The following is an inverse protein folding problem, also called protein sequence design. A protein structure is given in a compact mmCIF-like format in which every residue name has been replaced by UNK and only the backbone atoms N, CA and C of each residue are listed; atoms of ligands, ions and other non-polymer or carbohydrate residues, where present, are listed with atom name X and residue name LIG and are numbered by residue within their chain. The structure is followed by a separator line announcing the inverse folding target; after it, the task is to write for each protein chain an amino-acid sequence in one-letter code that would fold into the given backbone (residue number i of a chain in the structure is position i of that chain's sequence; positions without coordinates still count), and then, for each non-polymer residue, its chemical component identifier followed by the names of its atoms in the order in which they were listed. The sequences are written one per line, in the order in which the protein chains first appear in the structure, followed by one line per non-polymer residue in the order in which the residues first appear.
data_IF_908537154717
#
_entry.id   IF_908537154717
#
_cell.length_a   1.000
_cell.length_b   1.000
_cell.length_c   1.000
_cell.angle_alpha   90.00
_cell.angle_beta   90.00
_cell.angle_gamma   90.00
#
_symmetry.space_group_name_H-M   'P 1'
#
loop_
_entity.id
_entity.type
_entity.pdbx_description
1 polymer ?
#
# COMPACT_ATOMS: atom_id res chain seq x y z
N UNK A 1 61.83 -71.48 -3.48
CA UNK A 1 62.39 -71.04 -2.19
C UNK A 1 61.60 -70.53 -0.99
N UNK A 2 61.19 -71.41 0.61
CA UNK A 2 60.59 -71.09 1.45
C UNK A 2 61.11 -70.12 1.82
N UNK A 3 59.80 -69.23 2.71
CA UNK A 3 59.38 -68.55 4.03
C UNK A 3 58.38 -68.54 4.52
N UNK A 4 58.29 -69.51 6.15
CA UNK A 4 56.83 -69.38 6.56
C UNK A 4 56.87 -68.42 8.13
N UNK A 5 55.79 -67.60 7.73
CA UNK A 5 56.00 -67.06 9.63
C UNK A 5 54.50 -66.57 9.79
N UNK A 6 53.31 -67.20 9.94
CA UNK A 6 53.07 -66.64 11.60
C UNK A 6 52.94 -65.58 11.79
N UNK A 7 51.72 -65.13 12.29
CA UNK A 7 50.49 -64.69 12.99
C UNK A 7 50.55 -63.92 14.01
N UNK A 8 49.53 -63.08 14.15
CA UNK A 8 49.07 -62.93 15.14
C UNK A 8 48.29 -62.13 14.90
N UNK A 9 46.48 -62.27 15.51
CA UNK A 9 45.58 -61.50 16.27
C UNK A 9 45.32 -59.65 16.44
N UNK A 10 44.59 -59.30 16.28
CA UNK A 10 44.29 -58.11 16.50
C UNK A 10 41.95 -57.80 16.67
N UNK A 11 41.47 -58.09 17.58
CA UNK A 11 39.67 -58.17 17.16
C UNK A 11 39.49 -56.45 17.89
N UNK A 12 38.72 -56.22 17.20
CA UNK A 12 37.10 -55.36 17.88
C UNK A 12 37.24 -53.73 16.71
N UNK A 13 35.83 -53.83 16.32
CA UNK A 13 35.45 -52.79 16.65
C UNK A 13 35.60 -51.52 15.13
N UNK A 14 33.89 -51.45 15.11
CA UNK A 14 33.32 -50.02 14.88
C UNK A 14 32.32 -50.14 13.92
N UNK A 15 31.28 -49.90 14.08
CA UNK A 15 29.83 -49.39 13.94
C UNK A 15 30.24 -47.53 13.28
N UNK A 16 30.47 -47.56 12.68
CA UNK A 16 30.69 -45.98 11.81
C UNK A 16 29.16 -45.63 11.58
N UNK A 17 28.35 -45.22 12.44
CA UNK A 17 26.88 -44.17 11.93
C UNK A 17 27.18 -43.12 11.44
N UNK A 18 26.68 -42.38 10.35
CA UNK A 18 26.93 -41.69 9.50
C UNK A 18 25.84 -40.48 10.23
N UNK A 19 26.55 -39.20 10.76
CA UNK A 19 25.55 -38.42 11.70
C UNK A 19 25.59 -37.65 9.72
N UNK A 20 24.67 -37.41 9.12
CA UNK A 20 24.42 -36.41 8.01
C UNK A 20 23.92 -35.23 8.68
N UNK A 21 24.66 -34.41 8.84
CA UNK A 21 24.38 -32.95 9.11
C UNK A 21 23.76 -31.85 8.03
N UNK A 22 22.75 -32.00 7.84
CA UNK A 22 22.19 -31.18 6.46
C UNK A 22 21.90 -29.30 7.66
N UNK A 23 22.89 -28.85 7.22
CA UNK A 23 22.68 -27.21 7.53
C UNK A 23 21.57 -26.62 6.55
N UNK A 24 20.21 -26.83 7.24
CA UNK A 24 19.56 -25.41 6.73
C UNK A 24 19.85 -24.34 6.79
N UNK A 25 20.42 -23.64 5.93
CA UNK A 25 20.29 -22.39 5.72
C UNK A 25 19.34 -21.55 5.69
N UNK A 26 18.53 -21.36 6.62
CA UNK A 26 17.25 -20.42 6.76
C UNK A 26 17.48 -19.16 6.02
N UNK A 27 16.76 -19.06 4.63
CA UNK A 27 16.91 -17.91 4.10
C UNK A 27 16.21 -17.17 4.72
N UNK A 28 16.42 -15.46 5.43
CA UNK A 28 15.33 -14.87 5.58
C UNK A 28 14.88 -13.91 5.09
N UNK A 29 14.30 -14.38 3.35
CA UNK A 29 13.74 -13.46 2.89
C UNK A 29 12.52 -12.38 3.68
N UNK A 30 13.15 -11.23 4.18
CA UNK A 30 12.20 -10.73 4.27
C UNK A 30 10.68 -10.70 3.88
N UNK A 31 9.30 -11.03 3.80
CA UNK A 31 8.49 -10.99 3.09
C UNK A 31 7.72 -9.30 3.20
N UNK A 32 8.13 -9.01 2.00
CA UNK A 32 7.44 -7.54 1.75
C UNK A 32 5.75 -8.20 2.01
N UNK A 33 5.90 -7.04 2.50
CA UNK A 33 3.90 -6.71 3.42
C UNK A 33 3.34 -5.73 1.94
N UNK A 34 2.64 -6.84 0.99
CA UNK A 34 1.36 -6.25 0.11
C UNK A 34 0.19 -6.98 0.33
N UNK A 35 -0.90 -5.52 0.31
CA UNK A 35 -2.47 -5.61 0.80
C UNK A 35 -2.90 -5.62 -0.96
N UNK A 36 -3.59 -6.38 -1.01
CA UNK A 36 -4.43 -5.85 -2.62
C UNK A 36 -6.12 -5.63 -2.14
N UNK A 37 -7.13 -5.08 -2.03
CA UNK A 37 -8.36 -4.95 -1.98
C UNK A 37 -9.25 -4.17 -2.97
N UNK A 38 -10.17 -4.73 -2.44
CA UNK A 38 -11.18 -3.95 -3.49
C UNK A 38 -12.46 -3.14 -2.64
N UNK A 39 -12.73 -1.89 -3.06
CA UNK A 39 -13.71 -0.99 -2.50
C UNK A 39 -14.39 -0.06 -3.22
N UNK A 40 -15.87 0.08 -2.97
CA UNK A 40 -16.91 0.44 -3.31
C UNK A 40 -16.62 2.26 -2.67
N UNK A 41 -16.73 2.96 -4.09
CA UNK A 41 -16.60 4.62 -3.73
C UNK A 41 -17.71 5.14 -4.58
N UNK A 42 -17.62 5.87 -3.74
CA UNK A 42 -19.13 6.74 -4.05
C UNK A 42 -18.95 8.32 -4.30
N UNK A 43 -18.96 8.36 -5.63
CA UNK A 43 -18.34 10.16 -6.49
C UNK A 43 -19.53 10.71 -6.15
N UNK A 44 -18.97 11.80 -6.57
CA UNK A 44 -19.86 12.80 -6.20
C UNK A 44 -21.23 13.42 -7.14
N UNK A 45 -21.02 12.50 -8.06
CA UNK A 45 -22.34 12.58 -9.14
C UNK A 45 -23.22 11.35 -8.36
N UNK A 46 -22.80 10.84 -7.09
CA UNK A 46 -23.50 9.32 -6.59
C UNK A 46 -23.26 8.17 -7.29
N UNK A 47 -23.09 8.16 -8.14
CA UNK A 47 -22.51 6.77 -8.83
C UNK A 47 -21.46 6.25 -8.07
N UNK A 48 -22.00 4.95 -7.85
CA UNK A 48 -20.70 3.72 -6.86
C UNK A 48 -19.92 3.01 -8.17
N UNK A 49 -19.18 2.93 -7.74
CA UNK A 49 -17.59 2.19 -8.36
C UNK A 49 -17.39 1.62 -7.22
N UNK A 50 -15.97 0.28 -8.24
CA UNK A 50 -15.33 -0.58 -7.74
C UNK A 50 -13.96 0.12 -7.87
N UNK A 51 -13.18 0.14 -6.94
CA UNK A 51 -11.46 0.16 -7.48
C UNK A 51 -10.64 -0.38 -6.32
N UNK A 52 -9.87 -1.20 -7.14
CA UNK A 52 -8.40 -2.02 -7.15
C UNK A 52 -7.66 -1.37 -6.26
N UNK A 53 -7.20 -1.42 -4.63
CA UNK A 53 -6.06 -0.93 -4.17
C UNK A 53 -5.02 -1.51 -4.13
N UNK A 54 -3.84 -1.27 -4.30
CA UNK A 54 -2.62 -1.88 -3.62
C UNK A 54 -1.98 -1.14 -2.33
N UNK A 55 -1.54 -1.65 -1.91
CA UNK A 55 -0.45 -1.55 -1.13
C UNK A 55 0.60 -1.77 -0.54
N UNK A 56 2.02 -1.40 -0.58
CA UNK A 56 3.03 -1.88 -0.81
C UNK A 56 4.42 -1.62 0.34
N UNK A 57 5.41 -1.87 0.59
CA UNK A 57 6.40 -1.21 1.25
C UNK A 57 7.23 0.00 -0.06
N UNK A 58 6.13 -0.10 -1.04
CA UNK A 58 7.42 1.17 -1.77
C UNK A 58 5.91 2.06 -2.32
N UNK A 59 4.84 1.53 -1.88
CA UNK A 59 3.53 2.70 -1.94
C UNK A 59 2.40 2.35 -2.09
N UNK A 60 1.36 2.96 -2.90
CA UNK A 60 0.01 2.87 -3.03
C UNK A 60 -0.62 3.31 -4.68
N UNK A 61 -1.03 2.13 -4.96
CA UNK A 61 -1.97 2.22 -6.21
C UNK A 61 -3.55 2.04 -6.13
N UNK A 62 -4.03 2.64 -7.06
CA UNK A 62 -5.51 2.64 -7.78
C UNK A 62 -5.78 2.55 -9.37
N UNK A 63 -6.47 1.40 -9.05
CA UNK A 63 -7.34 1.28 -10.50
C UNK A 63 -8.52 1.33 -10.52
N UNK A 64 -9.22 1.56 -11.40
CA UNK A 64 -10.49 1.67 -11.90
C UNK A 64 -10.96 1.97 -13.14
N UNK A 65 -12.60 1.90 -13.04
CA UNK A 65 -13.38 1.93 -14.85
C UNK A 65 -14.48 3.29 -14.29
N UNK A 66 -15.14 4.01 -15.04
CA UNK A 66 -15.85 4.95 -15.26
C UNK A 66 -16.93 4.35 -15.81
N UNK A 67 -18.05 4.37 -15.32
CA UNK A 67 -19.69 4.45 -15.91
C UNK A 67 -19.40 4.65 -16.99
N UNK A 68 -19.35 6.04 -17.16
CA UNK A 68 -19.42 7.32 -18.38
C UNK A 68 -18.03 6.82 -19.49
N UNK A 69 -17.19 5.77 -19.05
CA UNK A 69 -16.22 5.59 -20.12
C UNK A 69 -15.91 4.54 -20.41
N UNK A 70 -16.98 3.29 -20.88
CA UNK A 70 -16.95 1.85 -20.83
C UNK A 70 -15.50 1.68 -21.33
N UNK A 71 -14.57 0.66 -21.19
CA UNK A 71 -13.81 0.06 -21.86
C UNK A 71 -12.69 0.71 -21.04
N UNK A 72 -12.56 1.69 -21.00
CA UNK A 72 -11.32 2.83 -20.53
C UNK A 72 -11.07 2.37 -18.87
N UNK A 73 -9.96 2.28 -18.61
CA UNK A 73 -9.19 1.64 -16.99
C UNK A 73 -8.06 2.90 -17.15
N UNK A 74 -8.17 3.68 -15.37
CA UNK A 74 -7.27 4.14 -14.66
C UNK A 74 -6.59 3.45 -14.32
N UNK A 75 -4.98 4.07 -13.90
CA UNK A 75 -4.02 3.86 -12.74
C UNK A 75 -3.61 4.72 -12.77
N UNK A 76 -3.68 4.95 -11.34
CA UNK A 76 -2.88 6.07 -10.60
C UNK A 76 -1.85 5.28 -9.49
N UNK A 77 -0.77 6.18 -9.56
CA UNK A 77 0.29 5.26 -8.22
C UNK A 77 0.99 6.48 -7.52
N UNK A 78 1.33 6.37 -6.28
CA UNK A 78 2.07 7.52 -5.66
C UNK A 78 3.19 7.92 -5.99
N UNK A 79 3.18 9.38 -6.24
CA UNK A 79 4.52 9.87 -7.07
C UNK A 79 5.50 10.22 -5.91
N UNK A 80 5.19 10.51 -5.13
CA UNK A 80 5.70 11.36 -3.32
C UNK A 80 5.93 9.72 -1.95
N UNK A 81 7.49 9.85 -1.65
CA UNK A 81 8.01 9.31 -0.56
C UNK A 81 7.86 10.02 0.23
N UNK A 82 7.02 9.70 1.35
CA UNK A 82 7.23 10.30 2.75
C UNK A 82 8.40 10.16 3.46
N UNK A 83 9.36 9.17 2.82
CA UNK A 83 9.92 8.82 3.84
C UNK A 83 9.98 7.44 4.07
N UNK A 84 10.73 6.70 4.92
CA UNK A 84 10.70 5.19 5.20
C UNK A 84 9.35 5.03 6.13
N UNK A 85 8.00 4.16 5.66
CA UNK A 85 6.81 3.56 6.45
C UNK A 85 5.98 5.20 6.26
N UNK A 86 6.31 6.05 5.31
CA UNK A 86 5.29 7.07 5.25
C UNK A 86 4.85 7.08 3.45
N UNK A 87 3.68 6.87 3.32
CA UNK A 87 3.37 6.57 1.94
C UNK A 87 2.04 7.64 1.39
N UNK A 88 2.41 8.02 0.46
CA UNK A 88 0.77 8.89 -0.35
C UNK A 88 -0.28 8.32 0.03
N UNK A 89 -1.17 8.55 0.14
CA UNK A 89 -2.36 7.64 0.65
C UNK A 89 -2.73 8.49 -0.06
N UNK A 90 -4.58 7.81 -1.26
CA UNK A 90 -5.50 9.08 -1.64
C UNK A 90 -6.73 8.67 -0.85
N UNK A 91 -6.90 9.70 -1.02
CA UNK A 91 -8.04 9.71 0.38
C UNK A 91 -9.61 10.09 -0.47
N UNK A 92 -9.49 11.04 -1.51
CA UNK A 92 -10.76 11.23 -2.29
C UNK A 92 -10.74 11.05 -4.11
N UNK A 93 -11.55 10.27 -4.56
CA UNK A 93 -11.57 9.97 -5.83
C UNK A 93 -12.53 10.40 -6.42
N UNK A 94 -12.70 11.01 -7.76
CA UNK A 94 -13.60 11.82 -8.11
C UNK A 94 -13.75 12.56 -9.45
N UNK A 95 -14.87 12.85 -10.39
CA UNK A 95 -14.45 13.16 -11.48
C UNK A 95 -14.85 14.19 -11.30
N UNK A 96 -14.48 15.76 -12.19
CA UNK A 96 -14.76 16.83 -12.06
C UNK A 96 -14.57 17.26 -13.27
N UNK A 97 -15.22 17.58 -13.93
CA UNK A 97 -15.60 18.24 -15.64
C UNK A 97 -15.80 16.52 -16.60
N UNK A 98 -16.08 15.74 -16.22
CA UNK A 98 -15.81 14.83 -16.76
C UNK A 98 -14.09 14.08 -16.84
N UNK A 99 -13.21 15.11 -15.60
CA UNK A 99 -11.75 14.61 -15.64
C UNK A 99 -11.98 13.28 -14.32
N UNK A 100 -11.12 12.41 -14.12
CA UNK A 100 -10.69 12.10 -13.02
C UNK A 100 -9.81 12.42 -12.09
N UNK A 101 -9.87 12.50 -10.72
CA UNK A 101 -9.03 13.57 -10.41
C UNK A 101 -8.89 12.30 -8.85
N UNK A 102 -7.58 12.88 -7.94
CA UNK A 102 -7.61 12.06 -7.04
C UNK A 102 -6.91 13.22 -6.22
N UNK A 103 -7.38 13.37 -4.82
CA UNK A 103 -6.34 14.10 -3.62
C UNK A 103 -5.90 13.02 -3.11
N UNK A 104 -4.72 12.86 -2.62
CA UNK A 104 -3.96 12.71 -1.48
C UNK A 104 -3.35 13.29 -0.36
N UNK A 105 -2.33 12.75 0.26
CA UNK A 105 -1.65 12.85 1.80
C UNK A 105 -0.39 12.21 1.85
N UNK A 106 0.38 12.61 1.68
CA UNK A 106 1.59 12.12 2.55
C UNK A 106 1.91 12.90 3.71
N UNK A 107 2.46 12.04 5.16
CA UNK A 107 2.61 12.30 6.52
C UNK A 107 3.75 12.66 5.95
N UNK A 108 4.73 14.04 6.13
CA UNK A 108 5.86 14.45 6.59
C UNK A 108 6.45 14.05 7.61
N UNK A 109 6.03 14.16 9.17
CA UNK A 109 6.38 14.44 10.25
C UNK A 109 4.84 14.15 10.84
N UNK A 110 5.31 13.71 12.27
CA UNK A 110 4.35 14.18 12.87
C UNK A 110 3.56 15.41 13.02
N UNK A 111 2.07 15.69 13.06
CA UNK A 111 1.70 16.88 12.63
C UNK A 111 1.93 16.98 11.25
N UNK A 112 2.91 17.35 10.67
CA UNK A 112 3.22 17.59 8.73
C UNK A 112 2.39 16.89 8.06
N UNK A 113 1.27 17.47 7.08
CA UNK A 113 1.08 16.88 6.09
C UNK A 113 0.95 17.57 4.95
N UNK A 114 1.36 17.12 3.83
CA UNK A 114 0.96 17.37 2.01
C UNK A 114 0.23 16.83 1.63
N UNK A 115 -0.93 17.91 1.02
CA UNK A 115 -2.10 17.52 0.53
C UNK A 115 -1.62 17.60 -1.16
N UNK A 116 -1.62 16.97 -1.90
CA UNK A 116 -2.00 16.76 -3.58
C UNK A 116 -3.43 16.62 -3.88
N UNK A 117 -3.09 17.36 -5.16
CA UNK A 117 -4.42 16.68 -6.32
C UNK A 117 -3.69 16.33 -7.48
N UNK A 118 -4.34 15.05 -7.84
CA UNK A 118 -4.04 14.68 -9.46
C UNK A 118 -5.42 14.80 -10.12
N UNK A 119 -5.04 15.10 -11.55
CA UNK A 119 -6.15 14.94 -12.38
C UNK A 119 -5.60 14.40 -13.71
N UNK A 120 -6.33 13.29 -14.16
CA UNK A 120 -6.32 12.84 -15.46
C UNK A 120 -6.33 13.58 -16.80
N UNK A 121 -4.95 13.44 -17.15
CA UNK A 121 -5.09 14.47 -18.92
C UNK A 121 -3.83 13.71 -19.94
N UNK A 122 -4.27 13.75 -20.95
CA UNK A 122 -3.58 13.59 -22.30
C UNK A 122 -2.91 12.27 -22.07
N UNK A 123 -3.83 11.06 -21.03
CA UNK A 123 -3.35 9.75 -21.17
C UNK A 123 -2.50 9.42 -19.81
N UNK A 124 -1.80 10.92 -18.48
CA UNK A 124 -0.93 10.78 -17.57
C UNK A 124 -1.91 11.39 -16.65
N UNK A 125 -1.52 11.31 -15.25
CA UNK A 125 -2.27 11.86 -13.95
C UNK A 125 -0.77 13.07 -13.78
N UNK A 126 -1.47 14.40 -13.78
CA UNK A 126 -1.15 15.75 -13.85
C UNK A 126 -1.16 16.17 -12.40
N UNK A 127 -0.03 16.17 -11.27
CA UNK A 127 -0.01 16.82 -10.04
C UNK A 127 -0.31 18.66 -10.19
N UNK A 128 -0.74 19.01 -9.69
CA UNK A 128 -1.60 20.10 -9.06
C UNK A 128 -1.22 21.00 -8.12
N UNK A 129 -1.01 21.90 -8.16
CA UNK A 129 -1.13 23.09 -6.53
C UNK A 129 -2.16 23.37 -6.54
N UNK A 130 -2.83 22.99 -5.14
CA UNK A 130 -3.99 23.17 -4.16
C UNK A 130 -4.03 24.56 -4.14
N UNK A 131 -5.27 25.29 -4.46
CA UNK A 131 -5.48 26.54 -3.91
C UNK A 131 -5.11 26.92 -2.16
N UNK A 132 -4.89 28.27 -1.95
CA UNK A 132 -4.63 28.67 -0.46
C UNK A 132 -5.93 28.26 0.40
N UNK A 133 -6.94 28.07 0.30
CA UNK A 133 -8.01 27.88 0.47
C UNK A 133 -9.05 26.72 -0.57
N UNK A 134 -9.22 25.55 -0.21
CA UNK A 134 -10.11 24.77 -0.79
C UNK A 134 -11.19 24.48 0.07
N UNK A 135 -12.59 23.98 -0.52
CA UNK A 135 -13.64 23.12 0.55
C UNK A 135 -13.38 21.68 0.65
N UNK A 136 -13.37 21.63 2.14
CA UNK A 136 -13.38 20.36 2.41
C UNK A 136 -13.72 19.21 1.75
N UNK A 137 -13.53 18.40 1.07
CA UNK A 137 -14.32 16.86 0.78
C UNK A 137 -13.87 16.29 1.84
N UNK A 138 -15.38 15.25 1.19
CA UNK A 138 -15.72 13.69 2.60
C UNK A 138 -14.60 12.99 1.83
N UNK A 139 -13.99 11.91 2.85
CA UNK A 139 -13.40 11.04 2.08
C UNK A 139 -14.54 9.90 1.30
N UNK A 140 -13.91 9.55 0.95
CA UNK A 140 -14.34 8.29 -0.15
C UNK A 140 -13.68 7.36 -0.32
N UNK A 141 -12.43 7.33 -0.18
CA UNK A 141 -11.70 6.12 0.18
C UNK A 141 -10.74 5.83 1.57
N UNK A 142 -11.11 4.48 1.29
CA UNK A 142 -10.22 4.07 3.07
C UNK A 142 -9.14 4.33 3.50
N UNK A 143 -8.55 4.59 4.26
CA UNK A 143 -7.59 4.81 5.29
C UNK A 143 -7.30 3.84 6.06
N UNK A 144 -6.64 2.77 6.19
CA UNK A 144 -6.25 2.34 7.25
C UNK A 144 -4.88 1.57 7.22
N UNK A 145 -4.22 1.17 8.40
CA UNK A 145 -3.00 0.71 8.59
C UNK A 145 -3.29 -0.48 9.37
N UNK A 146 -3.13 -2.25 9.34
CA UNK A 146 -2.35 -3.01 9.81
C UNK A 146 -3.60 -3.92 10.30
N UNK A 147 -4.94 -4.22 9.68
CA UNK A 147 -5.85 -4.44 9.52
C UNK A 147 -6.57 -6.10 8.49
N UNK A 148 -6.60 -7.11 8.83
CA UNK A 148 -7.10 -8.00 7.70
C UNK A 148 -8.97 -7.19 7.20
N UNK A 149 -8.23 -6.32 6.38
CA UNK A 149 -9.25 -5.48 5.11
C UNK A 149 -9.99 -6.26 4.49
N UNK A 150 -9.73 -7.80 4.73
CA UNK A 150 -10.83 -8.49 3.21
C UNK A 150 -10.65 -8.17 2.08
N UNK A 151 -11.36 -8.70 0.98
CA UNK A 151 -11.18 -8.91 -0.25
C UNK A 151 -11.97 -7.36 -0.73
N UNK A 152 -13.22 -6.83 -0.03
CA UNK A 152 -13.51 -5.88 -0.08
C UNK A 152 -14.39 -4.70 1.06
N UNK A 153 -14.16 -3.52 0.65
CA UNK A 153 -14.33 -2.48 1.23
C UNK A 153 -15.56 -2.21 1.34
N UNK A 154 -16.68 -1.73 1.77
CA UNK A 154 -17.97 -1.53 1.45
C UNK A 154 -18.28 -0.03 1.82
N UNK A 155 -18.80 0.29 1.30
CA UNK A 155 -19.94 1.93 1.72
C UNK A 155 -19.73 2.21 2.99
N UNK A 156 -21.10 0.84 3.34
CA UNK A 156 -20.94 1.21 5.09
C UNK A 156 -20.14 0.44 6.01
N UNK A 157 -19.25 -0.15 5.89
CA UNK A 157 -17.95 -0.08 6.15
C UNK A 157 -17.34 0.67 6.41
N UNK A 158 -16.73 1.76 5.79
CA UNK A 158 -16.15 2.96 5.54
C UNK A 158 -17.16 4.12 6.30
N UNK A 159 -18.43 3.95 6.44
CA UNK A 159 -19.29 4.83 7.34
C UNK A 159 -19.07 5.04 8.20
N UNK A 160 -18.81 3.10 8.96
CA UNK A 160 -18.27 2.64 10.40
C UNK A 160 -17.33 2.98 10.63
N UNK A 161 -16.39 2.61 9.82
CA UNK A 161 -14.39 2.77 10.03
C UNK A 161 -14.03 3.92 10.54
N UNK A 162 -14.08 5.34 8.81
CA UNK A 162 -13.82 6.27 8.75
C UNK A 162 -13.74 7.68 9.33
N UNK A 163 -14.44 7.04 10.67
CA UNK A 163 -14.78 8.22 11.45
C UNK A 163 -14.11 8.30 12.89
N UNK A 164 -13.40 7.06 12.85
CA UNK A 164 -12.27 6.56 13.92
C UNK A 164 -11.29 7.64 13.28
N UNK A 165 -10.96 8.04 11.92
CA UNK A 165 -9.47 8.59 11.47
C UNK A 165 -9.15 9.39 11.64
N UNK A 166 -8.39 10.34 11.75
CA UNK A 166 -8.03 11.36 12.15
C UNK A 166 -7.49 12.17 10.99
N UNK A 167 -7.16 11.43 9.71
CA UNK A 167 -7.42 13.03 8.43
C UNK A 167 -8.48 12.98 8.78
N UNK A 168 -9.86 12.49 8.68
CA UNK A 168 -11.15 12.44 7.83
C UNK A 168 -11.49 14.28 8.60
N UNK A 169 -10.98 14.77 9.71
CA UNK A 169 -10.62 16.07 10.60
C UNK A 169 -10.04 16.89 9.51
N UNK A 170 -8.45 16.76 9.52
CA UNK A 170 -7.68 17.57 8.77
C UNK A 170 -8.08 17.92 7.29
N UNK A 171 -9.11 17.06 6.87
CA UNK A 171 -8.99 17.58 5.43
C UNK A 171 -10.12 18.44 5.12
N UNK A 172 -10.89 18.66 6.24
CA UNK A 172 -12.32 19.67 5.87
C UNK A 172 -11.40 21.18 5.82
N UNK A 173 -10.48 21.46 5.73
CA UNK A 173 -10.17 23.19 5.65
C UNK A 173 -8.54 23.40 5.10
N UNK A 174 -7.79 22.72 4.79
CA UNK A 174 -6.23 23.23 4.04
C UNK A 174 -5.89 22.98 2.49
N UNK A 175 -5.82 24.21 2.20
CA UNK A 175 -5.10 24.43 1.03
C UNK A 175 -3.31 24.64 1.30
N UNK A 176 -2.85 25.01 0.02
CA UNK A 176 -1.45 25.21 0.00
C UNK A 176 -0.44 25.71 1.08
N UNK A 177 -0.99 27.12 1.77
CA UNK A 177 -0.76 27.10 3.03
C UNK A 177 -0.85 26.23 3.76
N UNK A 178 0.64 26.07 4.54
CA UNK A 178 1.32 25.63 5.47
C UNK A 178 1.11 24.15 5.33
N UNK A 179 1.81 23.45 5.05
CA UNK A 179 2.21 21.76 6.17
C UNK A 179 1.54 22.33 7.41
N UNK A 180 0.60 21.54 7.50
CA UNK A 180 -0.22 21.49 9.10
C UNK A 180 1.41 21.22 10.32
N UNK A 181 2.41 21.50 10.39
CA UNK A 181 3.84 21.97 11.46
C UNK A 181 2.84 22.80 12.15
N UNK A 182 1.78 22.82 13.29
CA UNK A 182 1.28 23.36 14.34
C UNK A 182 2.58 23.28 15.29
N UNK A 183 3.31 24.77 15.46
CA UNK A 183 4.13 24.60 16.53
C UNK A 183 4.33 24.15 17.65
#
# INVERSE_FOLDING_TARGET
MARKWMSWTGKGGALVAALALAAAGASLSGCSRSERWQEQVRLQSGDVIVVDRRSTDEGTAIRFSLPSQPGKSYYWRAAHDGGQGQHENPLVLDVENGVPVIYTVVSTSPGCRLFTRYAYRDGDWWEQVLPDKFQGREMNLFVLSGLDIGDMVTLEQKRRESAAVSYSRALRFLGPGDKTCGL
#
